data_IF_945667227691
#
_entry.id   IF_945667227691
#
_cell.length_a   1.000
_cell.length_b   1.000
_cell.length_c   1.000
_cell.angle_alpha   90.00
_cell.angle_beta   90.00
_cell.angle_gamma   90.00
#
_symmetry.space_group_name_H-M   'P 1'
#
loop_
_entity.id
_entity.type
_entity.pdbx_description
1 polymer ?
#
# COMPACT_ATOMS: atom_id res chain seq x y z
N UNK A 1 80.83 -24.50 40.83
CA UNK A 1 79.46 -24.48 41.36
C UNK A 1 78.65 -23.48 41.17
N UNK A 2 77.88 -23.11 39.56
CA UNK A 2 77.05 -22.21 39.25
C UNK A 2 75.78 -22.53 39.04
N UNK A 3 74.59 -22.23 39.84
CA UNK A 3 73.37 -22.47 39.14
C UNK A 3 73.04 -21.88 38.07
N UNK A 4 72.54 -22.54 37.61
CA UNK A 4 71.33 -21.77 36.43
C UNK A 4 70.09 -21.31 36.63
N UNK A 5 69.05 -20.43 36.31
CA UNK A 5 67.79 -20.67 37.18
C UNK A 5 67.08 -21.52 35.55
N UNK A 6 65.78 -22.04 35.69
CA UNK A 6 64.99 -22.43 34.54
C UNK A 6 64.24 -21.41 34.12
N UNK A 7 64.27 -21.50 32.98
CA UNK A 7 63.05 -20.35 32.29
C UNK A 7 61.73 -20.85 32.37
N UNK A 8 60.55 -20.50 33.07
CA UNK A 8 59.30 -20.28 32.80
C UNK A 8 58.66 -19.76 31.67
N UNK A 9 58.34 -20.80 31.03
CA UNK A 9 57.29 -20.41 29.62
C UNK A 9 55.87 -19.47 30.43
N UNK A 10 55.78 -18.51 30.25
CA UNK A 10 54.40 -18.54 30.40
C UNK A 10 53.40 -18.31 29.04
N UNK A 11 52.73 -19.37 29.49
CA UNK A 11 51.94 -19.55 27.97
C UNK A 11 50.73 -18.71 28.13
N UNK A 12 50.47 -17.42 27.18
CA UNK A 12 49.58 -16.54 27.39
C UNK A 12 48.32 -17.21 26.64
N UNK A 13 46.99 -18.13 27.42
CA UNK A 13 45.87 -18.01 26.74
C UNK A 13 44.91 -17.07 26.01
N UNK A 14 45.35 -16.44 24.82
CA UNK A 14 44.63 -15.44 24.07
C UNK A 14 43.01 -16.02 23.94
N UNK A 15 42.09 -15.91 24.82
CA UNK A 15 40.72 -15.97 24.90
C UNK A 15 40.02 -15.27 24.12
N UNK A 16 40.18 -15.34 22.76
CA UNK A 16 39.15 -14.99 21.39
C UNK A 16 37.90 -14.38 21.77
N UNK A 17 36.99 -13.48 22.68
CA UNK A 17 36.14 -13.27 22.28
C UNK A 17 35.47 -12.84 21.11
N UNK A 18 34.90 -14.67 20.56
CA UNK A 18 34.55 -14.17 19.50
C UNK A 18 32.89 -13.81 19.69
N UNK A 19 32.81 -12.44 19.86
CA UNK A 19 31.55 -12.05 19.35
C UNK A 19 30.33 -12.63 18.24
N UNK A 20 29.61 -13.32 18.74
CA UNK A 20 28.68 -13.75 17.91
C UNK A 20 27.75 -12.94 16.98
N UNK A 21 28.31 -12.00 16.32
CA UNK A 21 27.59 -11.01 15.07
C UNK A 21 26.16 -12.29 15.09
N UNK A 22 25.02 -11.52 15.76
CA UNK A 22 23.80 -12.14 15.63
C UNK A 22 23.82 -11.41 14.24
N UNK A 23 23.16 -12.17 13.14
CA UNK A 23 22.74 -11.68 12.15
C UNK A 23 21.39 -10.81 12.18
N UNK A 24 21.33 -9.43 11.72
CA UNK A 24 20.35 -8.70 12.16
C UNK A 24 18.43 -9.28 11.96
N UNK A 25 18.21 -9.58 12.89
CA UNK A 25 16.70 -9.95 12.69
C UNK A 25 15.94 -9.42 11.36
N UNK A 26 15.45 -10.12 10.87
CA UNK A 26 14.65 -9.86 9.64
C UNK A 26 13.30 -9.12 10.03
N UNK A 27 13.00 -8.38 9.90
CA UNK A 27 11.61 -7.59 10.14
C UNK A 27 10.49 -8.31 9.68
N UNK A 28 9.51 -8.01 10.97
CA UNK A 28 8.27 -8.31 10.36
C UNK A 28 7.47 -7.27 9.71
N UNK A 29 6.78 -7.77 9.01
CA UNK A 29 5.83 -6.42 7.78
C UNK A 29 4.12 -6.41 8.10
N UNK A 30 3.39 -5.38 8.54
CA UNK A 30 2.41 -5.64 8.62
C UNK A 30 1.92 -4.31 7.60
N UNK A 31 0.81 -4.84 6.65
CA UNK A 31 0.89 -3.94 5.71
C UNK A 31 -0.84 -3.64 5.65
N UNK A 32 -1.37 -2.48 6.05
CA UNK A 32 -2.99 -2.34 6.26
C UNK A 32 -3.45 -1.14 5.46
N UNK A 33 -4.05 -1.41 4.47
CA UNK A 33 -4.32 -1.02 2.92
C UNK A 33 -5.87 -1.17 2.91
N UNK A 34 -6.40 0.09 2.36
CA UNK A 34 -7.87 0.75 3.12
C UNK A 34 -8.11 0.36 1.26
N UNK A 35 -9.57 0.12 1.19
CA UNK A 35 -10.04 1.07 -0.23
C UNK A 35 -10.63 1.96 -0.18
N UNK A 36 -10.79 2.93 -1.38
CA UNK A 36 -11.03 4.31 -1.52
C UNK A 36 -11.13 5.37 -0.45
N UNK A 37 -10.07 5.22 0.16
CA UNK A 37 -9.65 6.33 1.14
C UNK A 37 -9.18 7.42 0.89
N UNK A 38 -10.20 8.32 1.10
CA UNK A 38 -9.24 10.25 0.92
C UNK A 38 -7.94 10.37 1.80
N UNK A 39 -7.24 11.47 0.64
CA UNK A 39 -6.40 12.02 1.63
C UNK A 39 -6.54 12.65 2.73
N UNK A 40 -8.00 13.15 2.58
CA UNK A 40 -8.21 14.26 4.04
C UNK A 40 -8.79 13.31 4.97
N UNK A 41 -9.17 12.23 4.92
CA UNK A 41 -10.10 11.49 5.45
C UNK A 41 -9.28 11.50 6.88
N UNK A 42 -8.18 11.15 7.37
CA UNK A 42 -7.53 11.12 8.44
C UNK A 42 -6.92 12.64 9.39
N UNK A 43 -7.31 12.71 10.67
CA UNK A 43 -6.80 14.11 11.11
C UNK A 43 -5.78 14.40 11.03
N UNK A 44 -4.70 13.68 10.87
CA UNK A 44 -3.48 13.92 10.20
C UNK A 44 -2.90 14.19 9.23
N UNK A 45 -4.10 14.56 8.79
CA UNK A 45 -4.13 14.77 7.35
C UNK A 45 -4.77 15.95 6.78
N UNK A 46 -5.92 16.60 7.75
CA UNK A 46 -6.21 17.28 8.20
C UNK A 46 -7.82 17.37 8.60
N UNK A 47 -8.24 16.41 8.13
CA UNK A 47 -10.08 15.92 8.52
C UNK A 47 -10.28 16.79 9.81
N UNK A 48 -11.38 17.48 9.61
CA UNK A 48 -12.10 17.96 10.60
C UNK A 48 -13.39 17.61 11.08
N UNK A 49 -13.74 16.22 10.34
CA UNK A 49 -15.34 15.49 10.62
C UNK A 49 -14.57 13.74 11.12
N UNK A 50 -13.20 13.60 11.21
CA UNK A 50 -13.40 11.68 11.60
C UNK A 50 -12.28 11.90 12.60
N UNK A 51 -12.26 11.46 13.59
CA UNK A 51 -11.07 11.29 14.88
C UNK A 51 -10.44 9.63 14.41
N UNK A 52 -9.68 10.49 14.34
CA UNK A 52 -8.60 8.68 13.91
C UNK A 52 -7.17 9.05 15.08
N UNK A 53 -7.69 9.18 16.08
CA UNK A 53 -6.00 8.93 17.88
C UNK A 53 -5.46 7.76 17.02
N UNK A 54 -5.84 6.50 16.94
CA UNK A 54 -4.62 5.72 16.48
C UNK A 54 -4.26 5.83 15.42
N UNK A 55 -4.32 6.01 14.32
CA UNK A 55 -3.76 6.58 13.14
C UNK A 55 -3.16 7.77 13.42
N UNK A 56 -3.34 8.30 13.79
CA UNK A 56 -2.64 10.15 14.43
C UNK A 56 -1.82 9.19 15.28
N UNK A 57 -1.53 8.85 16.09
CA UNK A 57 -0.46 8.29 16.80
C UNK A 57 0.59 7.68 16.33
N UNK A 58 -0.03 6.82 15.48
CA UNK A 58 0.72 5.72 14.42
C UNK A 58 1.86 6.76 13.79
N UNK A 59 1.25 7.97 13.23
CA UNK A 59 1.86 9.11 12.58
C UNK A 59 2.86 9.90 13.12
N UNK A 60 3.13 9.73 14.67
CA UNK A 60 3.65 10.55 15.79
C UNK A 60 4.90 9.53 15.69
N UNK A 61 4.51 8.71 15.78
CA UNK A 61 5.61 7.27 16.18
C UNK A 61 6.33 6.58 14.62
N UNK A 62 6.02 7.26 13.89
CA UNK A 62 6.64 6.98 12.18
C UNK A 62 7.07 8.30 11.51
N UNK A 63 6.75 7.60 10.14
CA UNK A 63 6.91 8.96 9.20
C UNK A 63 5.78 9.06 8.77
N UNK A 64 4.72 10.25 8.43
CA UNK A 64 4.13 10.67 7.55
C UNK A 64 4.34 10.88 5.95
N UNK A 65 4.33 10.44 5.15
CA UNK A 65 4.57 10.88 3.93
C UNK A 65 2.84 11.76 2.75
N UNK A 66 3.19 13.39 2.60
CA UNK A 66 2.81 14.11 2.24
C UNK A 66 2.38 13.81 0.66
N UNK A 67 3.33 12.82 -0.06
CA UNK A 67 3.58 12.51 -1.71
C UNK A 67 3.36 11.14 -2.08
N UNK A 68 2.66 10.32 -1.15
CA UNK A 68 2.63 8.97 -1.80
C UNK A 68 2.02 8.27 -2.55
N UNK A 69 2.06 7.73 -3.74
CA UNK A 69 1.44 7.45 -4.70
C UNK A 69 0.62 5.74 -4.78
N UNK A 70 -0.62 5.39 -5.28
CA UNK A 70 -0.67 4.48 -5.80
C UNK A 70 -1.37 4.78 -7.37
N UNK A 71 -2.48 3.51 -7.79
CA UNK A 71 -2.78 3.92 -8.86
C UNK A 71 -4.25 4.07 -8.35
N UNK A 72 -5.31 4.83 -9.86
CA UNK A 72 -6.50 5.73 -8.93
C UNK A 72 -7.95 4.78 -8.68
N UNK A 73 -7.60 3.04 -9.19
CA UNK A 73 -8.35 2.48 -9.01
C UNK A 73 -8.10 1.64 -8.53
N UNK A 74 -8.86 0.26 -8.04
CA UNK A 74 -8.36 -0.89 -6.98
C UNK A 74 -7.39 -1.60 -7.68
N UNK A 75 -7.59 -2.90 -8.83
CA UNK A 75 -7.06 -4.02 -8.89
C UNK A 75 -5.44 -3.22 -10.08
N UNK A 76 -5.74 -2.06 -10.59
CA UNK A 76 -4.20 -1.61 -11.12
C UNK A 76 -3.18 -1.34 -10.12
N UNK A 77 -3.83 -0.71 -8.83
CA UNK A 77 -3.32 -0.66 -7.43
C UNK A 77 -2.72 -1.91 -6.68
N UNK A 78 -3.40 -2.69 -6.57
CA UNK A 78 -3.43 -3.82 -5.60
C UNK A 78 -1.92 -4.49 -6.84
N UNK A 79 -2.34 -4.74 -7.95
CA UNK A 79 -1.31 -5.26 -8.91
C UNK A 79 0.21 -4.39 -9.11
N UNK A 80 -0.06 -3.59 -8.71
CA UNK A 80 1.30 -2.36 -8.77
C UNK A 80 1.81 -2.44 -7.25
N UNK A 81 1.51 -2.59 -6.14
CA UNK A 81 1.83 -2.69 -4.81
C UNK A 81 2.50 -4.12 -4.53
N UNK A 82 1.73 -5.43 -5.20
CA UNK A 82 2.35 -6.80 -5.27
C UNK A 82 3.39 -7.02 -6.15
N UNK A 83 3.54 -6.29 -7.06
CA UNK A 83 4.43 -6.75 -8.18
C UNK A 83 5.59 -5.74 -8.61
N UNK A 84 5.38 -4.72 -8.04
CA UNK A 84 6.40 -3.12 -8.20
C UNK A 84 6.49 -2.64 -9.33
N UNK A 85 5.42 -3.06 -10.37
CA UNK A 85 5.16 -3.16 -11.61
C UNK A 85 4.22 -2.50 -12.07
N UNK A 86 4.62 -1.05 -13.12
CA UNK A 86 3.10 -0.18 -13.56
C UNK A 86 1.92 -1.09 -13.98
N UNK A 87 0.75 -0.94 -14.08
CA UNK A 87 -0.37 -1.49 -14.73
C UNK A 87 -0.13 -1.77 -15.71
N UNK A 88 0.24 -1.41 -16.85
CA UNK A 88 0.47 -1.10 -17.78
C UNK A 88 1.63 -2.59 -18.07
N UNK A 89 2.05 -2.99 -17.27
CA UNK A 89 3.12 -4.48 -17.13
C UNK A 89 2.34 -5.23 -16.60
N UNK A 90 1.93 -5.33 -15.47
CA UNK A 90 1.07 -6.08 -14.34
C UNK A 90 -0.63 -6.41 -14.98
N UNK A 91 -1.46 -5.41 -15.84
CA UNK A 91 -2.21 -5.65 -15.97
C UNK A 91 -3.70 -5.67 -15.20
N UNK A 92 -3.26 -4.89 -14.13
CA UNK A 92 -4.17 -4.36 -13.17
C UNK A 92 -5.57 -5.78 -12.76
N UNK A 93 -6.48 -5.28 -12.40
CA UNK A 93 -7.51 -6.51 -12.18
C UNK A 93 -7.42 -7.87 -12.61
N UNK A 94 -6.52 -8.06 -14.13
CA UNK A 94 -6.34 -9.14 -14.81
C UNK A 94 -4.91 -9.34 -14.66
N UNK A 95 -4.15 -9.92 -13.69
CA UNK A 95 -2.91 -9.84 -13.06
C UNK A 95 -2.53 -11.23 -13.67
N UNK A 96 -1.63 -11.48 -14.83
CA UNK A 96 -0.94 -13.23 -15.18
C UNK A 96 -0.53 -13.75 -13.67
N UNK A 97 -0.85 -14.98 -14.22
CA UNK A 97 -0.54 -16.08 -13.32
C UNK A 97 1.03 -15.85 -13.17
N UNK A 98 1.89 -15.59 -14.09
CA UNK A 98 3.59 -15.58 -14.51
C UNK A 98 3.86 -14.09 -13.77
N UNK A 99 2.59 -13.43 -13.06
CA UNK A 99 2.96 -11.84 -12.40
C UNK A 99 4.30 -12.94 -10.81
N UNK A 100 5.62 -11.77 -10.55
CA UNK A 100 6.10 -12.22 -9.48
C UNK A 100 5.65 -11.40 -8.12
N UNK A 101 4.98 -12.24 -7.22
CA UNK A 101 4.63 -11.03 -6.21
C UNK A 101 5.87 -10.78 -4.80
N UNK A 102 6.23 -9.74 -3.90
CA UNK A 102 6.14 -9.50 -3.47
C UNK A 102 6.48 -11.11 -2.13
N UNK A 103 5.20 -11.22 -2.17
CA UNK A 103 4.98 -11.96 -1.34
C UNK A 103 5.69 -13.58 -1.55
N UNK A 104 5.80 -13.97 -2.90
CA UNK A 104 6.97 -15.40 -3.39
C UNK A 104 7.82 -14.96 -2.86
N UNK A 105 8.37 -13.50 -2.62
CA UNK A 105 10.20 -13.33 -2.60
C UNK A 105 10.49 -13.59 -1.08
N UNK A 106 9.36 -12.88 -0.66
CA UNK A 106 9.32 -13.22 0.60
C UNK A 106 9.27 -14.73 1.23
N UNK A 107 8.33 -15.76 0.86
CA UNK A 107 8.49 -16.83 1.78
C UNK A 107 10.23 -17.37 0.64
N UNK A 108 10.56 -17.45 -0.13
CA UNK A 108 11.76 -18.07 -0.62
C UNK A 108 12.93 -17.73 0.66
N UNK A 109 12.93 -16.25 0.96
CA UNK A 109 13.72 -16.15 2.23
C UNK A 109 12.98 -16.24 3.47
N UNK A 110 12.36 -17.40 3.42
CA UNK A 110 11.80 -17.61 5.16
C UNK A 110 10.80 -17.18 5.35
N UNK A 111 9.89 -16.22 5.18
CA UNK A 111 8.38 -15.34 5.62
C UNK A 111 7.46 -16.29 5.64
N UNK A 112 6.95 -16.19 6.81
CA UNK A 112 5.40 -16.89 6.57
C UNK A 112 4.64 -15.07 6.16
N UNK A 113 3.65 -15.99 5.50
CA UNK A 113 2.67 -14.98 4.94
C UNK A 113 1.33 -15.04 4.97
N UNK A 114 0.74 -13.94 5.18
CA UNK A 114 -0.64 -13.83 4.81
C UNK A 114 -1.74 -12.73 4.54
N UNK A 115 -2.64 -12.96 4.06
CA UNK A 115 -3.31 -12.00 2.98
C UNK A 115 -4.44 -11.69 3.63
N UNK A 116 -5.19 -10.98 4.02
CA UNK A 116 -6.79 -11.05 5.02
C UNK A 116 -7.47 -9.45 4.21
N UNK A 117 -8.42 -10.31 3.38
CA UNK A 117 -9.42 -9.00 2.82
C UNK A 117 -9.35 -9.66 1.49
N UNK A 118 -9.73 -8.56 0.76
CA UNK A 118 -9.80 -7.99 -0.80
C UNK A 118 -8.46 -8.21 -1.53
N UNK A 119 -8.87 -9.09 -2.59
CA UNK A 119 -7.21 -9.47 -3.52
C UNK A 119 -7.85 -8.82 -4.83
N UNK A 120 -8.73 -8.70 -5.28
CA UNK A 120 -9.09 -7.62 -6.82
C UNK A 120 -8.22 -8.06 -7.92
N UNK A 121 -7.57 -9.08 -8.46
CA UNK A 121 -6.49 -9.10 -9.01
C UNK A 121 -6.44 -10.02 -10.00
N UNK A 122 -7.39 -11.25 -9.54
CA UNK A 122 -8.07 -12.59 -10.27
C UNK A 122 -8.61 -12.42 -11.56
N UNK A 123 -9.24 -11.21 -11.30
CA UNK A 123 -10.73 -10.60 -12.20
C UNK A 123 -11.91 -11.18 -11.97
N UNK A 124 -11.84 -10.91 -10.33
CA UNK A 124 -12.89 -11.28 -9.60
C UNK A 124 -13.54 -12.98 -9.31
N UNK A 125 -12.62 -13.49 -9.99
CA UNK A 125 -12.93 -15.16 -10.89
C UNK A 125 -11.96 -16.19 -9.29
N UNK A 126 -12.42 -17.05 -9.36
CA UNK A 126 -11.99 -18.41 -8.61
C UNK A 126 -10.99 -19.05 -10.00
N UNK A 127 -9.78 -18.41 -10.08
CA UNK A 127 -8.67 -19.07 -11.15
C UNK A 127 -7.62 -19.49 -10.42
N UNK A 128 -7.65 -20.33 -9.85
CA UNK A 128 -6.29 -21.27 -8.54
C UNK A 128 -5.19 -20.48 -8.76
N UNK A 129 -4.62 -20.51 -10.41
CA UNK A 129 -3.29 -20.30 -10.15
C UNK A 129 -3.27 -18.54 -9.99
N UNK A 130 -4.18 -17.59 -9.87
CA UNK A 130 -3.83 -16.45 -9.65
C UNK A 130 -4.81 -15.75 -8.38
N UNK A 131 -4.99 -16.76 -7.53
CA UNK A 131 -5.58 -16.69 -5.96
C UNK A 131 -4.26 -16.36 -5.35
N UNK A 132 -4.34 -15.53 -3.95
CA UNK A 132 -3.58 -15.58 -3.01
C UNK A 132 -2.50 -16.58 -2.80
N UNK A 133 -3.13 -17.77 -2.66
CA UNK A 133 -2.03 -19.10 -2.32
C UNK A 133 -0.78 -19.14 -3.38
N UNK A 134 -1.40 -19.01 -4.69
CA UNK A 134 -0.68 -19.06 -6.00
C UNK A 134 -0.04 -18.36 -6.49
N UNK A 135 0.16 -16.77 -5.36
CA UNK A 135 1.01 -15.77 -5.64
C UNK A 135 1.38 -15.49 -4.14
N UNK A 136 2.04 -16.16 -3.67
CA UNK A 136 2.61 -16.34 -2.38
C UNK A 136 2.16 -16.26 -1.27
N UNK A 137 0.97 -16.50 -0.61
CA UNK A 137 0.49 -16.54 0.54
C UNK A 137 -0.14 -17.59 1.10
N UNK A 138 0.87 -18.10 2.03
CA UNK A 138 0.79 -18.91 2.84
C UNK A 138 -0.74 -19.33 4.02
N UNK A 139 -1.27 -18.12 3.93
CA UNK A 139 -2.81 -18.46 4.11
C UNK A 139 -3.56 -16.85 3.42
N UNK A 140 -4.65 -17.17 3.35
CA UNK A 140 -5.60 -16.52 3.24
C UNK A 140 -7.22 -16.45 3.37
N UNK A 141 -7.57 -15.21 3.76
CA UNK A 141 -9.36 -14.79 4.03
C UNK A 141 -9.46 -13.65 3.32
N UNK A 142 -10.97 -13.97 2.83
CA UNK A 142 -11.33 -12.57 2.30
C UNK A 142 -11.94 -12.44 0.81
N UNK A 143 -12.45 -11.70 0.27
CA UNK A 143 -13.32 -11.54 -1.26
C UNK A 143 -12.28 -11.41 -2.35
N UNK A 144 -12.38 -12.50 -3.45
CA UNK A 144 -12.27 -12.00 -4.77
C UNK A 144 -12.06 -10.60 -5.14
N UNK A 145 -13.02 -9.92 -4.70
CA UNK A 145 -13.46 -8.88 -5.23
C UNK A 145 -14.27 -7.84 -3.95
N UNK A 146 -14.86 -6.52 -4.27
CA UNK A 146 -15.01 -5.64 -3.63
C UNK A 146 -16.70 -5.86 -3.11
N UNK A 147 -17.15 -5.09 -2.16
CA UNK A 147 -18.44 -5.34 -1.88
C UNK A 147 -19.50 -4.07 -2.62
N UNK A 148 -19.22 -3.91 -3.99
CA UNK A 148 -20.11 -3.22 -5.08
C UNK A 148 -21.72 -3.30 -4.82
N UNK A 149 -22.07 -4.98 -4.35
CA UNK A 149 -23.39 -5.31 -4.67
C UNK A 149 -24.14 -4.96 -2.96
N UNK A 150 -23.35 -5.04 -1.92
CA UNK A 150 -23.62 -5.33 -0.36
C UNK A 150 -24.13 -6.30 -0.44
N UNK A 151 -22.86 -7.09 -0.68
CA UNK A 151 -22.83 -8.40 -0.19
C UNK A 151 -21.21 -8.33 -0.52
N UNK A 152 -20.45 -9.61 0.01
CA UNK A 152 -19.42 -10.32 -0.30
C UNK A 152 -19.01 -11.88 0.07
N UNK A 153 -18.48 -12.56 -0.86
CA UNK A 153 -18.00 -13.64 -0.93
C UNK A 153 -16.56 -14.13 -0.23
N UNK A 154 -16.55 -14.89 0.95
CA UNK A 154 -15.54 -15.08 1.16
C UNK A 154 -14.70 -16.61 0.81
N UNK A 155 -13.81 -16.53 0.81
CA UNK A 155 -12.67 -17.26 0.36
C UNK A 155 -11.93 -17.70 1.68
N UNK A 156 -11.80 -19.02 2.25
CA UNK A 156 -10.31 -19.23 3.40
C UNK A 156 -9.41 -20.31 2.14
N UNK A 157 -8.27 -19.51 2.32
CA UNK A 157 -6.70 -20.15 0.63
C UNK A 157 -8.06 -20.17 -0.20
N UNK A 158 -8.09 -21.65 -1.11
CA UNK A 158 -8.60 -22.09 -2.01
C UNK A 158 -10.25 -22.13 -2.05
N UNK A 159 -10.94 -22.24 -0.78
CA UNK A 159 -12.13 -22.60 -0.40
C UNK A 159 -12.93 -21.92 -0.43
N UNK A 160 -13.89 -22.00 -0.69
CA UNK A 160 -15.27 -20.74 -0.41
C UNK A 160 -15.58 -20.82 0.97
N UNK A 161 -15.49 -19.85 1.70
CA UNK A 161 -15.89 -19.35 3.42
C UNK A 161 -17.39 -19.17 3.54
N UNK A 162 -17.94 -19.32 3.20
CA UNK A 162 -19.39 -18.22 3.09
C UNK A 162 -19.27 -17.08 2.74
N UNK A 163 -20.59 -16.07 2.75
CA UNK A 163 -20.64 -15.03 2.43
C UNK A 163 -21.63 -14.09 3.41
N UNK A 164 -21.40 -12.65 3.40
CA UNK A 164 -21.84 -11.70 4.33
C UNK A 164 -22.89 -10.83 3.44
N UNK A 165 -23.52 -10.17 4.01
CA UNK A 165 -24.26 -8.90 3.68
C UNK A 165 -24.37 -7.61 4.75
N UNK A 166 -23.70 -8.06 5.89
CA UNK A 166 -23.68 -7.07 7.28
C UNK A 166 -22.14 -6.51 6.74
N UNK A 167 -22.54 -5.53 6.01
CA UNK A 167 -21.21 -4.55 5.35
C UNK A 167 -20.68 -4.05 6.94
N UNK A 168 -21.32 -3.75 8.00
CA UNK A 168 -20.90 -3.35 9.32
C UNK A 168 -20.18 -4.17 9.76
N UNK A 169 -20.04 -5.67 9.85
CA UNK A 169 -18.93 -6.15 9.99
C UNK A 169 -17.92 -6.41 9.83
N UNK A 170 -17.80 -6.03 8.33
CA UNK A 170 -16.72 -6.38 7.54
C UNK A 170 -15.23 -5.80 8.30
N UNK A 171 -15.49 -4.60 9.15
CA UNK A 171 -14.20 -4.09 9.38
C UNK A 171 -13.60 -5.05 10.63
N UNK A 172 -14.63 -5.47 11.88
CA UNK A 172 -14.09 -6.39 13.16
C UNK A 172 -13.67 -7.87 12.24
N UNK A 173 -14.37 -7.87 11.66
CA UNK A 173 -14.27 -9.33 11.08
C UNK A 173 -12.88 -9.60 10.79
N UNK A 174 -12.46 -8.79 9.58
CA UNK A 174 -11.21 -8.75 9.49
C UNK A 174 -10.16 -8.51 10.15
N UNK A 175 -10.03 -7.80 10.90
CA UNK A 175 -9.55 -7.50 12.53
C UNK A 175 -9.27 -8.64 13.41
N UNK A 176 -10.49 -8.85 13.71
CA UNK A 176 -10.65 -10.90 14.67
C UNK A 176 -9.68 -11.89 13.82
N UNK A 177 -10.00 -12.14 12.27
CA UNK A 177 -9.29 -12.62 11.32
C UNK A 177 -7.68 -12.92 11.74
N UNK A 178 -7.26 -11.12 11.53
CA UNK A 178 -5.65 -10.98 11.64
C UNK A 178 -5.50 -11.14 12.60
N UNK A 179 -5.57 -10.68 14.00
CA UNK A 179 -5.61 -10.86 15.26
C UNK A 179 -5.33 -13.07 15.92
N UNK A 180 -6.19 -13.21 15.34
CA UNK A 180 -6.47 -15.17 15.14
C UNK A 180 -5.01 -15.86 14.85
N UNK A 181 -5.22 -14.89 13.19
CA UNK A 181 -3.80 -15.70 12.47
C UNK A 181 -2.59 -14.89 12.88
N UNK A 182 -2.26 -13.94 14.25
CA UNK A 182 -1.08 -13.30 14.87
C UNK A 182 -0.79 -14.07 15.62
N UNK A 183 -2.09 -14.90 16.59
CA UNK A 183 -1.96 -15.65 17.89
C UNK A 183 -1.91 -16.64 17.92
N UNK A 184 -2.57 -17.12 17.00
CA UNK A 184 -2.72 -19.08 16.79
C UNK A 184 -2.41 -19.45 15.29
N UNK A 185 -2.25 -19.12 14.26
CA UNK A 185 -1.71 -19.66 13.30
C UNK A 185 -0.33 -19.05 12.77
N UNK A 186 -0.03 -18.25 13.34
CA UNK A 186 1.61 -18.37 12.41
C UNK A 186 2.92 -19.08 13.24
N UNK A 187 3.69 -19.52 13.07
CA UNK A 187 5.12 -20.07 13.17
C UNK A 187 5.58 -18.55 14.36
N UNK A 188 5.93 -18.97 15.40
CA UNK A 188 6.35 -17.80 16.26
C UNK A 188 8.05 -17.90 15.92
N UNK A 189 8.40 -18.72 15.54
CA UNK A 189 10.30 -18.44 15.02
C UNK A 189 10.26 -18.20 13.97
N UNK A 190 9.31 -17.47 12.52
CA UNK A 190 9.31 -17.03 11.53
C UNK A 190 9.25 -15.98 11.49
N UNK A 191 10.16 -14.91 10.88
CA UNK A 191 9.35 -13.73 10.36
C UNK A 191 8.26 -14.06 9.37
N UNK A 192 7.36 -12.51 9.49
CA UNK A 192 6.12 -12.87 8.69
C UNK A 192 5.47 -11.34 8.18
N UNK A 193 4.63 -11.55 7.05
CA UNK A 193 4.43 -10.54 6.68
C UNK A 193 2.69 -10.65 6.69
N UNK A 194 2.15 -9.87 7.12
CA UNK A 194 0.78 -9.67 7.14
C UNK A 194 0.46 -8.55 6.45
N UNK A 195 -0.64 -8.84 5.03
CA UNK A 195 -1.51 -7.82 4.09
C UNK A 195 -2.85 -7.86 4.47
N UNK A 196 -3.35 -6.78 5.12
CA UNK A 196 -4.51 -6.39 5.75
C UNK A 196 -5.16 -5.38 4.35
N UNK A 197 -5.56 -6.19 3.39
CA UNK A 197 -6.29 -5.54 1.76
C UNK A 197 -8.12 -5.40 2.30
N UNK A 198 -7.86 -4.57 3.04
CA UNK A 198 -9.17 -3.94 3.38
C UNK A 198 -10.49 -3.82 2.39
N UNK A 199 -11.74 -4.28 2.40
CA UNK A 199 -13.02 -3.59 1.64
C UNK A 199 -13.60 -2.26 1.90
N UNK A 200 -13.42 -1.67 3.56
CA UNK A 200 -13.73 -0.23 3.67
C UNK A 200 -12.68 0.12 3.07
N UNK A 201 -12.87 1.77 2.77
CA UNK A 201 -14.25 2.49 2.74
C UNK A 201 -14.70 2.26 1.51
N UNK A 202 -14.60 1.71 0.10
CA UNK A 202 -15.39 0.84 -1.07
C UNK A 202 -17.27 0.87 -0.68
N UNK A 203 -17.81 1.50 -1.32
CA UNK A 203 -18.91 1.11 -1.35
C UNK A 203 -19.99 -0.02 -1.42
N UNK A 204 -20.89 -0.54 -1.09
CA UNK A 204 -21.18 -0.13 0.23
C UNK A 204 -21.15 0.07 1.21
N UNK A 205 -20.89 0.98 2.35
CA UNK A 205 -20.36 0.86 3.13
C UNK A 205 -21.63 0.55 4.27
N UNK A 206 -20.55 0.17 5.42
CA UNK A 206 -21.42 0.11 6.51
C UNK A 206 -20.43 0.01 7.82
N UNK A 207 -20.86 0.68 9.13
CA UNK A 207 -20.24 0.90 10.39
C UNK A 207 -21.13 -0.24 11.66
N UNK A 208 -20.01 -0.97 12.46
CA UNK A 208 -20.57 -1.56 13.38
C UNK A 208 -22.07 -0.59 14.52
N UNK A 209 -22.87 -1.13 15.19
CA UNK A 209 -23.41 -0.44 15.86
C UNK A 209 -23.01 0.37 17.09
N UNK A 210 -21.71 -0.26 17.10
CA UNK A 210 -20.65 0.72 18.22
C UNK A 210 -20.55 2.14 17.17
N UNK A 211 -20.41 2.36 16.39
CA UNK A 211 -19.67 3.18 15.57
C UNK A 211 -20.85 3.84 15.22
N UNK A 212 -22.06 2.88 14.11
CA UNK A 212 -23.31 4.22 13.43
C UNK A 212 -23.64 5.43 14.30
N UNK A 213 -23.85 6.10 13.35
CA UNK A 213 -24.38 7.41 13.72
C UNK A 213 -23.67 8.26 14.93
N UNK A 214 -22.14 8.28 15.14
CA UNK A 214 -21.64 8.53 16.17
C UNK A 214 -20.50 9.65 15.51
N UNK A 215 -20.12 9.76 14.50
CA UNK A 215 -19.34 10.46 13.94
C UNK A 215 -19.61 12.17 13.44
N UNK A 216 -19.15 12.82 13.52
CA UNK A 216 -19.44 14.11 12.43
C UNK A 216 -19.56 14.34 11.26
N UNK A 217 -18.76 13.09 10.57
CA UNK A 217 -18.31 12.80 9.13
C UNK A 217 -19.29 11.83 8.58
N UNK A 218 -20.76 12.04 9.27
CA UNK A 218 -21.92 10.85 8.89
C UNK A 218 -21.31 9.37 8.44
N UNK A 219 -22.27 8.84 7.82
CA UNK A 219 -22.03 7.02 7.84
C UNK A 219 -20.27 7.14 7.78
N UNK A 220 -20.04 7.72 6.77
CA UNK A 220 -18.48 7.42 5.99
C UNK A 220 -17.18 7.55 7.32
N UNK A 221 -17.74 8.87 7.87
CA UNK A 221 -16.74 9.27 9.20
C UNK A 221 -17.07 8.10 10.47
N UNK A 222 -18.62 7.55 10.69
CA UNK A 222 -18.31 6.31 11.44
C UNK A 222 -17.41 4.74 10.91
N UNK A 223 -17.31 4.96 9.80
CA UNK A 223 -16.50 3.80 9.32
C UNK A 223 -15.31 4.09 9.25
N UNK A 224 -14.76 5.38 9.27
CA UNK A 224 -13.25 6.00 9.04
C UNK A 224 -12.62 5.70 10.74
N UNK A 225 -13.91 6.24 11.28
CA UNK A 225 -13.77 6.00 13.08
C UNK A 225 -13.62 4.41 13.41
N UNK A 226 -14.48 3.72 13.20
CA UNK A 226 -14.63 2.27 13.46
C UNK A 226 -12.71 1.85 12.87
N UNK A 227 -12.23 2.17 12.07
CA UNK A 227 -11.17 1.15 10.74
C UNK A 227 -10.24 1.94 11.82
N UNK A 228 -10.16 3.19 12.58
CA UNK A 228 -9.18 3.69 13.08
C UNK A 228 -8.90 3.03 15.01
N UNK A 229 -9.92 2.61 14.79
CA UNK A 229 -9.83 1.78 16.29
C UNK A 229 -9.76 0.70 16.26
N UNK A 230 -10.21 -0.04 15.21
CA UNK A 230 -9.75 -1.57 14.87
C UNK A 230 -8.35 -2.24 14.08
N UNK A 231 -8.00 -1.05 13.74
CA UNK A 231 -6.35 -0.89 13.33
C UNK A 231 -5.96 -0.52 14.74
N UNK A 232 -6.25 0.12 15.53
CA UNK A 232 -5.66 0.17 16.67
C UNK A 232 -5.44 -1.34 17.51
N UNK A 233 -6.28 -2.02 17.18
CA UNK A 233 -6.20 -3.43 18.20
C UNK A 233 -5.45 -4.22 17.52
N UNK A 234 -5.27 -4.17 16.51
CA UNK A 234 -3.91 -4.59 15.65
C UNK A 234 -2.67 -4.68 15.94
N UNK A 235 -2.73 -3.14 16.50
CA UNK A 235 -1.25 -2.43 16.85
C UNK A 235 -0.87 -2.86 18.33
N UNK A 236 -2.06 -2.63 19.62
CA UNK A 236 -2.12 -3.11 20.67
C UNK A 236 -1.54 -4.82 20.35
N UNK A 237 -2.27 -5.63 19.69
CA UNK A 237 -1.93 -7.24 19.75
C UNK A 237 -0.41 -7.62 19.21
N UNK A 238 0.49 -6.73 18.52
CA UNK A 238 1.75 -6.32 18.32
C UNK A 238 2.62 -6.66 19.42
N UNK A 239 1.82 -5.45 19.85
CA UNK A 239 2.86 -5.22 21.62
C UNK A 239 2.31 -6.38 22.64
N UNK A 240 1.60 -6.49 22.76
CA UNK A 240 0.91 -7.71 23.34
C UNK A 240 1.81 -9.13 23.19
N UNK A 241 2.45 -9.16 21.96
CA UNK A 241 3.05 -10.21 21.59
C UNK A 241 4.60 -9.88 20.93
N UNK A 242 4.72 -8.89 22.01
CA UNK A 242 6.34 -8.54 22.05
C UNK A 242 6.85 -8.13 20.58
N UNK A 243 6.06 -7.84 19.88
CA UNK A 243 6.72 -7.95 18.20
C UNK A 243 6.81 -6.75 17.41
N UNK A 244 6.11 -5.46 18.54
CA UNK A 244 5.95 -4.39 17.83
C UNK A 244 7.48 -3.42 17.41
N UNK A 245 9.11 -3.84 18.21
CA UNK A 245 10.01 -3.09 17.88
C UNK A 245 10.62 -3.86 16.60
N UNK A 246 10.43 -5.11 16.17
CA UNK A 246 10.72 -5.75 15.34
C UNK A 246 9.83 -6.05 13.60
N UNK A 247 8.68 -4.62 13.88
CA UNK A 247 7.76 -5.01 12.79
C UNK A 247 7.68 -3.33 11.62
N UNK A 248 7.57 -3.34 10.88
CA UNK A 248 7.51 -2.79 10.18
C UNK A 248 6.08 -2.28 9.53
N UNK A 249 5.37 -1.42 9.95
CA UNK A 249 3.81 -1.36 9.95
C UNK A 249 3.76 0.09 8.83
N UNK A 250 3.11 -0.41 7.80
CA UNK A 250 2.42 0.41 6.83
C UNK A 250 1.34 0.66 6.57
N UNK A 251 0.46 2.26 6.74
CA UNK A 251 -0.82 2.06 6.39
C UNK A 251 -0.67 2.88 5.50
N UNK A 252 -1.65 3.04 4.36
CA UNK A 252 -1.58 3.57 3.37
C UNK A 252 -3.69 3.26 2.40
N UNK A 253 -4.39 3.31 1.49
CA UNK A 253 -4.87 3.45 0.75
C UNK A 253 -4.80 2.86 -1.00
N UNK A 254 -5.56 2.26 -1.18
CA UNK A 254 -5.13 1.90 -3.20
C UNK A 254 -5.72 2.89 -3.98
N UNK A 255 -6.46 3.67 -3.66
CA UNK A 255 -6.92 4.93 -4.72
C UNK A 255 -7.87 6.06 -4.04
N UNK A 256 -7.53 6.83 -4.61
CA UNK A 256 -8.45 8.49 -3.86
C UNK A 256 -9.65 8.26 -3.43
N UNK A 257 -10.49 8.67 -2.90
CA UNK A 257 -12.20 8.71 -2.44
C UNK A 257 -13.08 8.35 -3.68
N UNK A 258 -14.33 7.82 -3.39
CA UNK A 258 -15.34 8.51 -3.56
C UNK A 258 -15.52 9.70 -3.30
N UNK A 259 -15.56 11.03 -4.20
CA UNK A 259 -15.49 12.19 -3.81
C UNK A 259 -16.84 13.12 -3.87
N UNK A 260 -17.80 12.63 -4.30
CA UNK A 260 -18.84 13.12 -5.29
C UNK A 260 -20.43 12.58 -4.90
N UNK A 261 -21.08 13.34 -4.49
CA UNK A 261 -22.70 13.32 -4.37
C UNK A 261 -23.30 12.76 -5.93
N UNK A 262 -22.50 13.22 -7.15
CA UNK A 262 -22.63 12.81 -8.48
C UNK A 262 -22.82 10.97 -8.92
N UNK A 263 -22.23 10.47 -7.85
CA UNK A 263 -22.31 8.80 -8.45
C UNK A 263 -24.11 8.40 -7.90
N UNK A 264 -25.04 8.60 -8.17
CA UNK A 264 -25.85 8.09 -8.00
C UNK A 264 -26.20 6.73 -8.17
N UNK A 265 -25.14 6.00 -8.98
CA UNK A 265 -25.36 4.52 -8.89
C UNK A 265 -24.90 4.04 -7.55
N UNK A 266 -24.34 4.50 -7.23
CA UNK A 266 -23.29 3.64 -5.59
C UNK A 266 -24.57 4.48 -4.16
N UNK A 267 -25.86 5.06 -4.37
CA UNK A 267 -26.87 5.88 -3.43
C UNK A 267 -27.70 3.97 -3.13
N UNK A 268 -27.73 3.35 -3.94
CA UNK A 268 -28.75 2.18 -3.81
C UNK A 268 -27.80 1.12 -2.77
N UNK A 269 -28.44 1.00 -1.74
CA UNK A 269 -28.21 0.66 -1.00
C UNK A 269 -27.36 1.29 0.52
N UNK A 270 -27.35 2.48 0.46
CA UNK A 270 -27.24 3.43 1.57
C UNK A 270 -28.35 4.13 1.92
N UNK A 271 -28.80 4.34 3.31
CA UNK A 271 -29.51 5.11 3.48
C UNK A 271 -29.88 6.11 3.37
N UNK A 272 -31.26 6.78 2.92
CA UNK A 272 -31.24 8.22 2.07
C UNK A 272 -30.47 9.17 2.89
N UNK A 273 -29.58 10.20 2.39
CA UNK A 273 -29.27 11.09 2.90
C UNK A 273 -27.99 10.74 3.69
N UNK A 274 -27.23 9.64 3.97
CA UNK A 274 -26.24 9.23 4.08
C UNK A 274 -24.85 9.74 3.17
N UNK A 275 -23.78 10.24 4.23
CA UNK A 275 -22.38 10.72 3.37
C UNK A 275 -21.91 9.63 3.40
N UNK A 276 -21.71 8.80 2.53
CA UNK A 276 -20.63 7.47 1.76
C UNK A 276 -19.54 7.89 1.35
N UNK A 277 -19.20 8.48 0.76
CA UNK A 277 -17.66 9.37 -0.08
C UNK A 277 -16.66 10.04 1.07
N UNK A 278 -15.71 9.83 0.88
CA UNK A 278 -14.36 10.54 1.39
C UNK A 278 -14.09 11.67 1.28
N UNK A 279 -13.08 11.93 1.34
CA UNK A 279 -12.40 13.85 1.12
C UNK A 279 -10.93 13.32 0.95
N UNK A 280 -10.71 14.35 -0.37
CA UNK A 280 -9.57 14.17 -1.01
C UNK A 280 -8.90 15.49 -0.37
N UNK A 281 -9.19 16.51 0.73
CA UNK A 281 -8.47 17.60 1.35
C UNK A 281 -8.39 18.38 0.74
N UNK A 282 -7.22 19.05 0.27
CA UNK A 282 -6.99 20.14 -0.80
C UNK A 282 -7.00 19.38 -2.47
N UNK A 283 -6.72 18.10 -2.28
CA UNK A 283 -6.34 17.62 -4.00
C UNK A 283 -7.59 17.48 -4.49
N UNK A 284 -7.30 17.95 -5.78
CA UNK A 284 -8.62 18.28 -6.94
C UNK A 284 -9.32 16.29 -6.97
N UNK A 285 -10.00 15.99 -7.19
CA UNK A 285 -11.10 15.16 -7.85
C UNK A 285 -10.92 13.85 -6.87
N UNK A 286 -10.75 12.74 -6.79
CA UNK A 286 -10.95 11.24 -6.52
C UNK A 286 -10.94 10.44 -7.35
N UNK A 287 -11.13 9.10 -6.98
CA UNK A 287 -11.82 7.71 -7.37
C UNK A 287 -11.70 7.52 -9.29
N UNK A 288 -10.68 6.68 -9.83
CA UNK A 288 -10.65 6.99 -11.58
C UNK A 288 -10.39 8.29 -11.96
N UNK A 289 -10.07 9.80 -11.42
CA UNK A 289 -9.38 10.73 -12.22
C UNK A 289 -8.17 10.96 -12.36
N UNK A 290 -7.22 11.98 -13.60
CA UNK A 290 -5.90 11.98 -13.41
C UNK A 290 -5.39 12.77 -12.69
N UNK A 291 -6.44 13.60 -11.96
CA UNK A 291 -5.77 14.52 -10.77
C UNK A 291 -5.39 13.84 -9.59
N UNK A 292 -4.73 15.06 -8.81
CA UNK A 292 -3.91 14.47 -7.62
C UNK A 292 -4.49 13.40 -6.53
N UNK A 293 -6.33 13.80 -6.17
CA UNK A 293 -6.95 13.40 -5.76
C UNK A 293 -7.51 11.90 -5.86
N UNK A 294 -6.98 11.41 -7.10
CA UNK A 294 -7.19 10.01 -7.88
C UNK A 294 -5.59 9.42 -7.00
N UNK A 295 -5.01 9.66 -6.99
CA UNK A 295 -3.38 8.67 -6.60
C UNK A 295 -2.40 9.05 -5.47
N UNK A 296 -2.96 10.52 -5.28
CA UNK A 296 -2.45 11.25 -3.68
C UNK A 296 -2.99 10.68 -2.79
N UNK A 297 -2.42 10.22 -1.93
CA UNK A 297 -2.82 8.74 -0.57
C UNK A 297 -1.76 9.44 0.42
N UNK A 298 -2.93 8.94 1.66
CA UNK A 298 -2.31 9.22 3.16
C UNK A 298 -1.37 7.78 2.75
N UNK A 299 -0.19 7.93 4.00
CA UNK A 299 0.56 6.91 3.96
C UNK A 299 1.63 7.22 4.95
N UNK A 300 1.41 6.31 6.30
CA UNK A 300 1.89 6.29 7.08
C UNK A 300 2.96 5.23 7.83
N UNK A 301 4.15 4.95 7.78
CA UNK A 301 5.23 3.93 8.03
C UNK A 301 5.95 4.11 9.33
N UNK A 302 5.77 2.83 10.56
CA UNK A 302 5.78 3.02 11.70
C UNK A 302 6.68 2.00 11.74
N UNK A 303 8.38 2.28 12.07
CA UNK A 303 9.53 0.57 12.49
C UNK A 303 10.10 1.69 13.60
N UNK A 304 9.35 1.09 15.02
CA UNK A 304 10.07 1.35 16.51
C UNK A 304 11.33 1.26 16.23
N UNK A 305 12.80 1.97 16.22
CA UNK A 305 14.19 2.49 16.53
C UNK A 305 14.55 2.06 15.45
N UNK A 306 14.10 2.42 14.15
CA UNK A 306 14.60 2.12 13.16
C UNK A 306 13.85 2.90 12.33
N UNK A 307 12.81 3.38 11.87
CA UNK A 307 12.26 4.97 11.26
C UNK A 307 12.12 5.94 12.57
N UNK A 308 13.33 7.23 12.74
CA UNK A 308 12.84 8.07 13.59
C UNK A 308 11.60 8.92 13.77
N UNK A 309 10.90 8.71 14.96
CA UNK A 309 9.73 9.55 15.14
C UNK A 309 9.22 10.83 14.78
N UNK A 310 7.94 10.98 14.26
CA UNK A 310 7.64 12.40 14.01
C UNK A 310 7.85 13.04 13.37
N UNK A 311 8.46 12.43 12.27
CA UNK A 311 8.90 12.81 10.21
C UNK A 311 7.55 12.91 9.86
N UNK A 312 7.66 14.33 9.01
CA UNK A 312 6.78 14.42 7.64
C UNK A 312 7.74 14.48 6.35
N UNK A 313 7.35 14.00 5.29
CA UNK A 313 8.34 13.84 3.96
C UNK A 313 7.19 14.19 2.85
N UNK A 314 7.73 15.65 1.95
CA UNK A 314 6.86 15.31 0.81
C UNK A 314 7.75 14.49 -0.23
N UNK A 315 8.94 13.95 -0.33
CA UNK A 315 9.21 12.84 -0.86
C UNK A 315 8.48 12.15 -1.91
N UNK A 316 8.66 11.90 -3.12
CA UNK A 316 8.03 10.99 -3.84
C UNK A 316 7.96 10.01 -3.68
N UNK A 317 7.26 9.06 -3.33
CA UNK A 317 7.01 7.50 -2.78
C UNK A 317 5.69 7.06 -3.28
N UNK A 318 5.76 5.66 -4.04
CA UNK A 318 4.61 5.21 -4.75
C UNK A 318 4.86 3.65 -4.10
N UNK A 319 3.29 2.92 -4.38
CA UNK A 319 3.12 1.78 -4.21
C UNK A 319 3.89 0.42 -4.60
N UNK A 320 4.40 0.85 -5.87
CA UNK A 320 5.36 0.20 -6.34
C UNK A 320 6.74 -0.08 -5.87
N UNK A 321 7.55 1.04 -5.03
CA UNK A 321 8.24 0.59 -4.42
C UNK A 321 8.71 0.04 -3.40
N UNK A 322 7.44 -0.63 -2.84
CA UNK A 322 7.33 -1.52 -2.15
C UNK A 322 8.15 -2.87 -2.12
N UNK A 323 7.94 -4.10 -3.25
CA UNK A 323 9.11 -4.48 -3.56
C UNK A 323 10.07 -4.63 -3.83
N UNK A 324 11.36 -3.73 -4.32
CA UNK A 324 12.67 -3.10 -4.07
C UNK A 324 12.99 -3.12 -2.53
N UNK A 325 12.19 -2.19 -2.26
CA UNK A 325 12.21 -1.88 -0.60
C UNK A 325 12.16 -2.81 0.30
N UNK A 326 11.29 -4.16 0.01
CA UNK A 326 11.23 -4.98 0.95
C UNK A 326 12.45 -6.06 0.65
N UNK A 327 13.06 -6.33 -0.36
CA UNK A 327 14.02 -6.89 -1.17
C UNK A 327 15.33 -6.17 -0.49
N UNK A 328 15.22 -4.91 -0.04
CA UNK A 328 16.63 -4.33 0.61
C UNK A 328 16.54 -4.65 2.47
N UNK A 329 15.01 -4.80 2.68
CA UNK A 329 15.06 -4.82 4.20
C UNK A 329 14.83 -6.16 4.39
N UNK A 330 14.84 -7.37 3.98
CA UNK A 330 14.48 -8.74 3.68
C UNK A 330 15.60 -9.37 3.23
N UNK A 331 16.08 -9.24 2.21
CA UNK A 331 17.34 -9.59 2.09
C UNK A 331 16.95 -10.56 1.16
N UNK A 332 15.78 -10.39 -0.01
CA UNK A 332 15.70 -10.85 -1.22
C UNK A 332 16.14 -10.23 -2.35
N UNK A 333 16.17 -10.86 -3.65
CA UNK A 333 16.71 -10.43 -5.24
C UNK A 333 15.37 -10.06 -6.00
N UNK A 334 15.26 -8.77 -6.16
CA UNK A 334 14.17 -8.11 -7.36
C UNK A 334 14.17 -8.85 -8.75
N UNK A 335 13.10 -9.35 -9.39
CA UNK A 335 13.10 -10.45 -10.50
C UNK A 335 14.25 -9.70 -11.62
N UNK A 336 14.83 -10.05 -12.36
CA UNK A 336 15.60 -9.68 -13.24
C UNK A 336 15.15 -9.82 -14.85
N UNK A 337 14.30 -10.99 -15.16
CA UNK A 337 13.66 -11.40 -15.95
C UNK A 337 12.44 -10.11 -16.47
N UNK A 338 12.43 -9.52 -15.92
CA UNK A 338 11.32 -8.47 -16.08
C UNK A 338 11.30 -6.84 -15.64
N UNK A 339 10.81 -6.18 -15.86
CA UNK A 339 11.11 -4.52 -15.41
C UNK A 339 10.47 -4.52 -14.10
N UNK A 340 11.03 -3.74 -13.29
CA UNK A 340 10.45 -3.71 -12.02
C UNK A 340 10.43 -2.05 -12.43
N UNK A 341 9.54 -1.54 -11.76
CA UNK A 341 9.11 0.32 -11.87
C UNK A 341 9.44 0.77 -10.40
N UNK A 342 9.54 -0.25 -9.34
CA UNK A 342 9.83 0.58 -8.24
C UNK A 342 11.50 0.59 -8.03
N UNK A 343 11.56 1.18 -7.19
CA UNK A 343 13.08 1.46 -6.61
C UNK A 343 13.15 1.44 -5.08
N UNK A 344 14.39 0.95 -4.53
CA UNK A 344 14.44 1.31 -3.28
C UNK A 344 14.40 2.65 -2.73
N UNK A 345 13.37 2.50 -1.37
CA UNK A 345 13.16 3.65 -0.73
C UNK A 345 13.35 3.15 0.86
N UNK A 346 14.30 2.53 1.01
CA UNK A 346 15.00 2.32 2.42
C UNK A 346 15.33 3.17 2.90
N UNK A 347 16.66 3.53 2.69
CA UNK A 347 17.22 4.84 2.70
C UNK A 347 16.01 6.26 3.29
N UNK A 348 15.05 5.93 2.80
CA UNK A 348 14.12 7.27 2.54
C UNK A 348 13.34 6.72 3.66
N UNK A 349 12.65 5.86 4.20
CA UNK A 349 12.06 5.44 5.26
C UNK A 349 13.23 5.42 6.33
N UNK A 350 14.29 4.99 6.19
CA UNK A 350 15.32 5.12 7.79
C UNK A 350 15.80 6.44 7.87
N UNK A 351 15.31 7.10 7.51
CA UNK A 351 15.87 8.54 7.28
C UNK A 351 17.03 9.10 7.18
N UNK A 352 17.83 8.12 6.39
CA UNK A 352 19.61 8.35 5.56
C UNK A 352 19.46 9.18 4.18
N UNK A 353 18.16 9.17 3.67
CA UNK A 353 17.93 9.83 2.53
C UNK A 353 16.93 10.83 3.02
N UNK A 354 16.67 11.99 1.84
CA UNK A 354 15.70 12.72 2.38
C UNK A 354 14.60 13.38 0.79
N UNK A 355 14.86 12.48 -0.26
CA UNK A 355 14.39 12.48 -1.40
C UNK A 355 14.15 11.06 -1.92
N UNK A 356 12.89 11.28 -2.50
CA UNK A 356 12.21 9.79 -3.13
C UNK A 356 12.62 9.57 -4.53
N UNK A 357 11.70 9.18 -5.52
CA UNK A 357 11.74 9.03 -6.78
C UNK A 357 11.64 10.49 -7.33
N UNK A 358 12.54 10.19 -8.50
CA UNK A 358 12.54 11.70 -9.19
C UNK A 358 11.44 12.00 -10.03
N UNK A 359 10.50 10.94 -10.46
CA UNK A 359 9.17 10.96 -10.83
C UNK A 359 8.14 10.13 -10.29
N UNK A 360 6.71 10.62 -10.83
CA UNK A 360 5.47 9.29 -10.95
C UNK A 360 4.83 9.55 -11.75
N UNK A 361 4.63 8.69 -12.52
CA UNK A 361 4.17 7.75 -13.58
C UNK A 361 2.37 7.87 -13.90
N UNK A 362 1.30 8.76 -14.09
CA UNK A 362 -0.15 8.45 -13.42
C UNK A 362 -0.92 7.86 -14.79
N UNK A 363 -0.02 5.89 -15.08
CA UNK A 363 -0.73 5.34 -15.91
C UNK A 363 -1.49 5.88 -17.61
N UNK A 364 -0.44 6.56 -18.41
CA UNK A 364 -1.04 6.76 -19.61
C UNK A 364 -1.67 8.40 -19.63
N UNK A 365 -1.61 8.99 -18.64
CA UNK A 365 -2.73 10.31 -18.28
C UNK A 365 -1.59 11.58 -18.04
N UNK A 366 -0.42 11.11 -17.61
CA UNK A 366 0.59 12.15 -17.53
C UNK A 366 1.61 11.32 -16.56
N UNK A 367 2.56 12.82 -16.07
CA UNK A 367 3.67 12.46 -15.41
C UNK A 367 4.32 13.66 -14.53
N UNK A 368 4.15 13.29 -13.06
CA UNK A 368 5.14 14.28 -12.35
C UNK A 368 6.63 14.23 -12.50
N UNK A 369 7.45 15.62 -12.19
CA UNK A 369 8.56 15.53 -11.98
C UNK A 369 8.98 16.07 -11.14
N UNK A 370 9.37 16.11 -9.60
CA UNK A 370 9.81 17.22 -8.65
C UNK A 370 8.61 17.67 -8.46
N UNK A 371 8.38 19.15 -8.64
CA UNK A 371 6.82 19.92 -8.38
C UNK A 371 6.05 19.64 -9.29
N UNK A 372 6.54 19.44 -10.39
CA UNK A 372 5.51 19.61 -12.27
C UNK A 372 4.55 18.37 -12.29
N UNK A 373 3.67 18.62 -12.22
CA UNK A 373 2.82 17.46 -12.98
C UNK A 373 1.88 18.00 -14.48
N UNK A 374 2.85 17.25 -15.70
CA UNK A 374 1.83 17.33 -16.64
C UNK A 374 0.87 16.42 -17.16
N UNK A 375 -0.18 16.34 -17.79
CA UNK A 375 -1.11 15.55 -18.48
C UNK A 375 -1.41 16.21 -19.64
N UNK A 376 -1.87 14.99 -20.23
CA UNK A 376 -1.75 15.12 -21.88
C UNK A 376 -3.44 15.17 -22.11
N UNK A 377 -3.63 15.88 -22.90
CA UNK A 377 -4.72 16.04 -23.41
C UNK A 377 -5.51 14.85 -23.78
N UNK A 378 -6.78 14.94 -23.61
CA UNK A 378 -7.76 14.06 -23.34
C UNK A 378 -7.24 12.87 -22.23
N UNK A 379 -6.83 13.15 -21.13
CA UNK A 379 -6.40 12.11 -20.51
C UNK A 379 -6.93 10.94 -19.74
N UNK A 380 -6.56 9.91 -20.10
CA UNK A 380 -7.18 8.39 -19.76
C UNK A 380 -7.83 8.41 -17.99
N UNK A 381 -8.96 8.19 -17.82
CA UNK A 381 -9.39 8.04 -16.50
C UNK A 381 -10.59 7.07 -16.66
N UNK A 382 -10.81 6.38 -15.38
CA UNK A 382 -12.04 5.24 -15.56
C UNK A 382 -12.93 6.03 -15.64
N UNK A 383 -14.29 5.37 -15.74
CA UNK A 383 -15.17 6.53 -16.07
C UNK A 383 -16.20 6.56 -14.99
N UNK A 384 -15.46 6.57 -13.85
CA UNK A 384 -15.80 7.02 -12.32
C UNK A 384 -15.58 8.30 -12.33
N UNK A 385 -14.47 8.76 -13.01
CA UNK A 385 -14.53 10.23 -13.03
C UNK A 385 -15.74 11.30 -13.33
N UNK A 386 -15.86 12.44 -12.62
CA UNK A 386 -17.23 13.17 -13.33
C UNK A 386 -16.36 13.75 -14.57
N UNK A 387 -17.77 13.26 -15.34
CA UNK A 387 -17.56 13.78 -16.65
C UNK A 387 -17.28 15.28 -17.14
N UNK A 388 -17.55 16.13 -16.27
CA UNK A 388 -16.33 17.88 -16.69
C UNK A 388 -15.20 17.83 -16.37
N UNK A 389 -14.49 16.83 -15.89
CA UNK A 389 -13.27 16.93 -15.01
C UNK A 389 -11.99 16.01 -15.75
N UNK A 390 -11.92 15.98 -16.96
CA UNK A 390 -10.77 15.71 -18.31
C UNK A 390 -10.18 16.94 -18.58
N UNK A 391 -8.87 16.08 -18.69
CA UNK A 391 -7.67 17.20 -18.92
C UNK A 391 -8.32 17.68 -20.14
N UNK A 392 -9.25 18.46 -21.09
CA UNK A 392 -9.56 18.34 -22.49
C UNK A 392 -8.22 19.05 -23.10
N UNK A 393 -7.59 19.99 -22.79
CA UNK A 393 -6.05 20.30 -23.40
C UNK A 393 -4.86 19.43 -22.54
N UNK A 394 -4.03 19.78 -23.07
CA UNK A 394 -2.58 19.88 -22.32
C UNK A 394 -2.33 20.66 -21.21
N UNK A 395 -2.16 19.99 -19.90
CA UNK A 395 -2.66 21.12 -18.43
C UNK A 395 -0.95 20.62 -17.76
N UNK A 396 -0.01 21.80 -17.40
CA UNK A 396 0.66 21.60 -16.67
C UNK A 396 0.39 22.27 -15.58
N UNK A 397 1.12 21.90 -14.14
CA UNK A 397 0.83 22.42 -12.78
C UNK A 397 1.97 22.27 -12.12
N UNK A 398 2.17 23.29 -11.09
CA UNK A 398 3.04 23.49 -9.88
C UNK A 398 2.48 23.03 -8.86
N UNK A 399 2.74 21.55 -8.56
CA UNK A 399 2.65 21.20 -7.20
C UNK A 399 2.89 22.09 -5.77
N UNK A 400 3.82 22.48 -5.88
CA UNK A 400 4.00 23.40 -4.78
C UNK A 400 3.54 24.67 -4.11
N UNK A 401 2.71 25.31 -5.31
CA UNK A 401 2.46 26.25 -5.11
C UNK A 401 0.54 26.25 -5.24
N UNK A 402 0.42 25.15 -6.49
CA UNK A 402 -1.32 24.85 -6.82
C UNK A 402 -1.21 23.70 -6.76
N UNK A 403 -1.24 22.63 -5.50
CA UNK A 403 -1.69 21.62 -5.00
C UNK A 403 -3.39 21.07 -5.45
N UNK A 404 -4.23 22.01 -5.88
CA UNK A 404 -5.38 22.17 -6.10
C UNK A 404 -5.67 21.61 -7.41
N UNK A 405 -4.66 21.66 -8.06
CA UNK A 405 -4.48 22.51 -9.88
C UNK A 405 -5.37 22.79 -10.37
N UNK A 406 -5.44 23.87 -9.83
CA UNK A 406 -6.47 25.12 -10.61
C UNK A 406 -5.78 25.81 -11.76
N UNK A 407 -4.92 26.17 -11.92
CA UNK A 407 -3.85 27.15 -12.26
C UNK A 407 -3.22 26.30 -13.36
N UNK A 408 -3.41 25.98 -15.23
CA UNK A 408 -3.06 25.13 -16.04
C UNK A 408 -1.90 26.30 -16.69
N UNK A 409 -0.22 26.09 -16.54
CA UNK A 409 0.75 26.45 -17.12
C UNK A 409 1.66 26.28 -18.16
N UNK A 410 0.73 25.21 -18.78
CA UNK A 410 1.43 24.43 -20.01
C UNK A 410 1.49 25.55 -21.66
N UNK A 411 0.92 26.36 -21.28
CA UNK A 411 0.96 28.09 -22.44
C UNK A 411 2.36 28.47 -22.15
N UNK A 412 2.56 28.75 -20.45
CA UNK A 412 3.21 29.84 -19.82
C UNK A 412 4.89 29.05 -20.01
N UNK A 413 4.91 27.53 -20.04
CA UNK A 413 6.62 26.64 -19.65
C UNK A 413 6.44 25.43 -20.75
N UNK A 414 6.21 26.18 -22.43
CA UNK A 414 5.91 24.91 -23.49
C UNK A 414 7.27 24.16 -23.11
N UNK A 415 8.45 24.62 -22.78
CA UNK A 415 9.71 23.91 -23.11
C UNK A 415 9.61 22.94 -21.17
N UNK A 416 8.72 23.10 -20.44
CA UNK A 416 8.56 22.07 -19.35
C UNK A 416 7.30 21.13 -19.74
N UNK A 417 6.65 21.53 -20.37
CA UNK A 417 5.71 20.47 -21.20
C UNK A 417 6.71 19.38 -22.06
N UNK A 418 6.96 20.23 -22.97
CA UNK A 418 8.22 19.10 -23.86
C UNK A 418 9.04 18.00 -23.20
N UNK A 419 9.63 18.77 -21.56
CA UNK A 419 10.49 17.97 -21.38
C UNK A 419 9.69 16.35 -20.70
N UNK A 420 8.38 16.69 -19.90
CA UNK A 420 7.77 15.74 -19.21
C UNK A 420 7.14 14.99 -20.72
N UNK A 421 6.99 15.66 -21.35
CA UNK A 421 6.60 14.97 -22.74
C UNK A 421 7.18 13.53 -23.15
N UNK A 422 8.51 13.79 -23.38
CA UNK A 422 9.65 13.13 -23.50
C UNK A 422 9.86 12.23 -22.54
N UNK A 423 10.01 12.62 -21.30
CA UNK A 423 10.19 11.35 -19.68
C UNK A 423 9.09 10.43 -20.39
N UNK A 424 7.94 11.33 -20.39
CA UNK A 424 6.61 10.26 -20.16
C UNK A 424 6.99 9.02 -21.23
N UNK A 425 6.51 9.40 -22.90
CA UNK A 425 7.32 8.78 -24.07
C UNK A 425 8.03 7.44 -23.57
N UNK A 426 9.85 7.81 -23.22
CA UNK A 426 10.57 7.15 -22.76
C UNK A 426 10.47 5.51 -21.67
N UNK A 427 9.12 5.86 -21.30
CA UNK A 427 8.59 4.93 -19.74
C UNK A 427 7.43 3.59 -20.49
N UNK A 428 6.41 4.73 -21.84
CA UNK A 428 5.71 4.17 -22.13
C UNK A 428 6.39 3.33 -22.98
N UNK A 429 7.59 3.64 -24.21
CA UNK A 429 8.63 2.59 -25.35
C UNK A 429 9.08 1.28 -24.52
N UNK A 430 9.40 1.49 -22.81
CA UNK A 430 9.92 0.58 -22.48
C UNK A 430 9.42 -0.78 -22.35
N UNK A 431 8.14 -0.66 -22.79
CA UNK A 431 6.98 -1.22 -23.13
C UNK A 431 6.71 -2.74 -22.01
N UNK A 432 6.08 -3.46 -22.31
CA UNK A 432 5.66 -4.66 -21.20
C UNK A 432 6.48 -5.86 -21.61
N UNK A 433 7.95 -5.83 -21.23
CA UNK A 433 7.95 -7.60 -20.96
C UNK A 433 7.61 -8.31 -20.27
N UNK A 434 6.62 -9.21 -21.45
CA UNK A 434 5.63 -10.00 -20.81
C UNK A 434 6.56 -11.38 -20.61
N UNK A 435 6.55 -11.68 -18.95
CA UNK A 435 7.64 -12.79 -18.41
C UNK A 435 7.37 -14.27 -19.89
N UNK A 436 8.58 -14.97 -19.96
CA UNK A 436 8.37 -16.02 -20.91
C UNK A 436 7.93 -17.50 -20.26
N UNK A 437 8.04 -17.25 -18.86
CA UNK A 437 8.08 -18.21 -17.91
C UNK A 437 6.26 -18.68 -17.65
N UNK A 438 6.26 -19.52 -18.10
CA UNK A 438 5.18 -20.30 -18.39
C UNK A 438 4.07 -21.01 -16.87
N UNK A 439 3.06 -20.85 -16.58
CA UNK A 439 2.67 -21.33 -15.05
C UNK A 439 3.29 -22.13 -14.65
N UNK A 440 3.91 -23.59 -15.33
CA UNK A 440 4.49 -24.70 -14.97
C UNK A 440 5.70 -24.95 -14.75
N UNK A 441 6.50 -23.91 -14.49
CA UNK A 441 8.30 -23.80 -14.79
C UNK A 441 7.79 -23.70 -12.62
N UNK A 442 7.18 -22.89 -11.89
CA UNK A 442 7.15 -22.51 -10.67
C UNK A 442 6.91 -23.50 -9.73
N UNK A 443 6.41 -24.96 -10.74
CA UNK A 443 5.93 -26.09 -9.77
C UNK A 443 6.70 -26.91 -9.14
N UNK A 444 8.38 -26.77 -10.30
CA UNK A 444 8.73 -27.88 -10.47
C UNK A 444 10.67 -27.17 -9.95
N UNK A 445 10.46 -26.12 -9.40
CA UNK A 445 11.24 -24.81 -8.63
C UNK A 445 10.71 -24.94 -7.03
#
# INVERSE_FOLDING_TARGET
MVFRPSFIEKIFLFFGIFGIIKAAEKPNIVIVFTDDQGYGDLASYGSKNNRTPRLDQLAKEGIKFTSFYSQTVCGPSRSALLTGRQPLRSKGWGMPASEITWAELLREVGYQTACIGKWDVSSRKTIIERMPNAQGFDYYFGPLGANDGGGVKFHENNEPAGTSREMGELTTLYTEKSIVWLKEKRDPEKPFVLYIAHTMMHTIIDASDRFRGKSKGGLYGDVVEEFDFETGRILDTLDELGLSKNTLVIYTSDNGPWNQDKYTKNKKGHPKGAVFWGDSGPLRNGKGSCYEGGYRLPCIVRWPGKIPAGRESGAIFASVDFMPTFAKLCGFEVPKDRRIDGIDQSDLLLGRRKVGRDYFYYHEAGIRKGKWKYLKANAHFYGYAVENDRAKVEELYDLESDLGEQNNLAEKFPKKVAELKLLMKSIEELGPRIPSRTSNQRLRE
#
